data_IF_673355275308
#
_entry.id   IF_673355275308
#
_cell.length_a   1.000
_cell.length_b   1.000
_cell.length_c   1.000
_cell.angle_alpha   90.00
_cell.angle_beta   90.00
_cell.angle_gamma   90.00
#
_symmetry.space_group_name_H-M   'P 1'
#
loop_
_entity.id
_entity.type
_entity.pdbx_description
1 polymer ?
#
# COMPACT_ATOMS: atom_id res chain seq x y z
N UNK A 1 -14.61 17.35 16.09
CA UNK A 1 -14.43 15.96 15.85
C UNK A 1 -13.64 15.02 16.77
N UNK A 2 -14.21 13.57 16.55
CA UNK A 2 -13.70 12.65 17.24
C UNK A 2 -13.17 11.69 16.49
N UNK A 3 -11.99 11.02 16.15
CA UNK A 3 -11.50 10.35 15.20
C UNK A 3 -10.79 9.13 15.97
N UNK A 4 -11.13 7.92 15.60
CA UNK A 4 -10.64 6.60 15.78
C UNK A 4 -9.60 6.66 14.46
N UNK A 5 -8.20 6.02 15.31
CA UNK A 5 -7.41 5.86 14.10
C UNK A 5 -7.17 4.26 14.39
N UNK A 6 -7.21 3.44 13.60
CA UNK A 6 -6.65 1.88 13.72
C UNK A 6 -4.99 1.49 13.05
N UNK A 7 -4.53 0.63 14.34
CA UNK A 7 -3.50 0.34 14.03
C UNK A 7 -2.05 0.85 15.37
N UNK A 8 -1.09 0.78 15.00
CA UNK A 8 -0.02 0.98 16.07
C UNK A 8 1.00 1.24 15.67
N UNK A 9 1.58 1.37 14.24
CA UNK A 9 2.69 1.51 13.60
C UNK A 9 3.32 2.82 13.91
N UNK A 10 4.44 3.47 12.76
CA UNK A 10 5.26 4.29 13.01
C UNK A 10 4.41 5.39 12.23
N UNK A 11 3.35 4.79 10.91
CA UNK A 11 2.52 5.41 10.49
C UNK A 11 1.36 6.18 11.05
N UNK A 12 0.48 4.97 11.78
CA UNK A 12 -0.52 5.76 12.51
C UNK A 12 0.03 6.66 13.72
N UNK A 13 1.37 6.64 14.38
CA UNK A 13 1.75 7.40 15.14
C UNK A 13 1.80 9.04 14.37
N UNK A 14 1.96 8.86 12.99
CA UNK A 14 2.16 10.31 12.52
C UNK A 14 0.76 10.90 11.89
N UNK A 15 0.06 9.90 11.60
CA UNK A 15 -1.71 10.21 11.38
C UNK A 15 -2.00 11.13 12.30
N UNK A 16 -1.48 10.01 13.75
CA UNK A 16 -2.08 10.77 15.14
C UNK A 16 -1.69 12.25 15.17
N UNK A 17 -0.48 12.66 15.26
CA UNK A 17 0.21 13.54 15.18
C UNK A 17 -0.13 14.65 14.62
N UNK A 18 -0.45 14.21 13.64
CA UNK A 18 -0.93 15.62 12.45
C UNK A 18 -2.13 16.29 12.81
N UNK A 19 -2.71 14.78 12.81
CA UNK A 19 -4.47 15.36 13.43
C UNK A 19 -4.78 16.23 14.74
N UNK A 20 -3.37 15.69 15.88
CA UNK A 20 -3.48 16.33 17.00
C UNK A 20 -3.21 17.78 17.49
N UNK A 21 -2.52 18.43 15.63
CA UNK A 21 -2.47 19.62 15.64
C UNK A 21 -3.45 20.10 15.05
N UNK A 22 -4.88 19.30 15.16
CA UNK A 22 -5.48 20.75 14.48
C UNK A 22 -7.05 20.47 15.22
N UNK A 23 -7.34 22.36 14.88
CA UNK A 23 -8.31 22.52 15.97
C UNK A 23 -9.67 22.08 16.03
N UNK A 24 -9.90 21.15 14.74
CA UNK A 24 -11.45 20.97 14.34
C UNK A 24 -11.58 19.18 15.41
N UNK A 25 -10.20 18.75 15.32
CA UNK A 25 -10.18 17.63 16.16
C UNK A 25 -10.28 17.96 18.03
N UNK A 26 -11.05 17.48 18.08
CA UNK A 26 -11.14 16.83 19.60
C UNK A 26 -10.48 16.02 20.59
N UNK A 27 -10.90 14.92 19.54
CA UNK A 27 -9.93 13.94 20.52
C UNK A 27 -9.57 13.05 19.29
N UNK A 28 -8.75 12.27 19.74
CA UNK A 28 -8.16 11.41 19.23
C UNK A 28 -7.80 9.78 19.90
N UNK A 29 -8.82 8.58 19.41
CA UNK A 29 -8.33 7.42 19.83
C UNK A 29 -7.61 6.85 18.96
N UNK A 30 -6.47 5.78 19.50
CA UNK A 30 -5.96 4.93 18.50
C UNK A 30 -5.83 3.30 19.35
N UNK A 31 -6.28 2.27 18.41
CA UNK A 31 -6.36 0.94 18.33
C UNK A 31 -5.32 -0.17 17.42
N UNK A 32 -4.04 -0.61 17.87
CA UNK A 32 -4.20 -0.42 19.39
C UNK A 32 -3.19 0.56 19.81
N UNK A 33 -2.54 1.25 18.68
CA UNK A 33 -1.97 2.11 19.02
C UNK A 33 -0.17 1.78 19.67
N UNK A 34 0.39 2.53 20.14
CA UNK A 34 1.96 2.56 21.06
C UNK A 34 2.47 3.45 22.15
N UNK A 35 3.19 3.32 23.03
CA UNK A 35 3.57 4.32 23.56
C UNK A 35 3.73 5.74 22.86
N UNK A 36 4.54 5.78 22.03
CA UNK A 36 4.30 6.95 21.19
C UNK A 36 3.62 7.94 21.07
N UNK A 37 2.21 7.02 20.42
CA UNK A 37 0.75 7.15 20.44
C UNK A 37 0.34 7.81 21.19
N UNK A 38 0.47 7.17 22.41
CA UNK A 38 0.27 7.51 24.05
C UNK A 38 0.18 9.03 24.18
N UNK A 39 1.39 9.86 23.82
CA UNK A 39 1.90 11.15 23.84
C UNK A 39 0.91 12.26 23.40
N UNK A 40 -0.44 11.62 22.36
CA UNK A 40 -1.16 12.83 21.61
C UNK A 40 -2.31 12.01 21.16
N UNK A 41 -2.46 10.63 21.70
CA UNK A 41 -3.80 10.33 21.31
C UNK A 41 -4.24 9.31 22.56
N UNK A 42 -5.41 8.59 23.02
CA UNK A 42 -5.66 7.77 23.92
C UNK A 42 -5.32 6.47 22.70
N UNK A 43 -4.53 5.79 23.32
CA UNK A 43 -4.88 4.38 23.20
C UNK A 43 -5.66 2.98 23.70
N UNK A 44 -6.47 2.58 22.65
CA UNK A 44 -7.42 1.30 23.19
C UNK A 44 -6.75 0.30 22.75
N UNK A 45 -6.91 -1.05 24.03
CA UNK A 45 -6.54 -2.13 23.53
C UNK A 45 -7.41 -2.94 23.20
N UNK A 46 -7.43 -2.85 21.70
CA UNK A 46 -8.33 -3.62 20.71
C UNK A 46 -7.31 -3.66 19.55
N UNK A 47 -7.32 -5.27 19.38
CA UNK A 47 -6.61 -5.28 18.15
C UNK A 47 -7.17 -4.85 17.18
N UNK A 48 -6.06 -4.30 15.84
CA UNK A 48 -6.46 -3.58 14.65
C UNK A 48 -7.45 -4.64 13.63
N UNK A 49 -6.94 -5.91 13.74
CA UNK A 49 -7.85 -6.92 13.12
C UNK A 49 -9.56 -7.24 13.97
N UNK A 50 -9.58 -6.96 15.30
CA UNK A 50 -10.94 -6.94 16.12
C UNK A 50 -11.70 -5.83 15.41
N UNK A 51 -12.82 -6.07 14.26
CA UNK A 51 -13.65 -5.65 13.57
C UNK A 51 -14.81 -5.11 14.33
N UNK A 52 -14.96 -6.62 14.93
CA UNK A 52 -16.40 -6.15 15.95
C UNK A 52 -16.83 -5.16 17.32
N UNK A 53 -15.38 -5.44 17.86
CA UNK A 53 -14.71 -4.66 19.30
C UNK A 53 -14.56 -3.05 18.78
N UNK A 54 -13.91 -2.86 17.40
CA UNK A 54 -14.07 -1.85 16.90
C UNK A 54 -15.03 -1.04 16.44
N UNK A 55 -15.87 -1.80 15.85
CA UNK A 55 -17.15 -0.88 16.26
C UNK A 55 -18.33 -0.38 16.58
N UNK A 56 -17.89 -1.76 18.05
CA UNK A 56 -18.61 -1.40 19.34
C UNK A 56 -17.90 -0.07 19.42
N UNK A 57 -17.12 0.26 19.91
CA UNK A 57 -15.58 1.21 20.38
C UNK A 57 -16.38 2.45 20.05
N UNK A 58 -16.10 2.14 18.57
CA UNK A 58 -16.51 3.60 17.37
C UNK A 58 -18.22 4.26 18.03
N UNK A 59 -18.81 2.93 17.70
CA UNK A 59 -20.15 3.58 18.47
C UNK A 59 -20.46 3.80 20.04
N UNK A 60 -19.67 3.30 20.78
CA UNK A 60 -19.62 3.46 21.95
C UNK A 60 -19.33 5.18 22.64
N UNK A 61 -18.31 5.50 21.61
CA UNK A 61 -17.58 6.60 21.60
C UNK A 61 -18.13 7.60 20.89
N UNK A 62 -19.32 7.67 19.95
CA UNK A 62 -19.68 7.94 18.81
C UNK A 62 -18.24 9.12 18.41
N UNK A 63 -17.63 7.96 17.64
CA UNK A 63 -16.69 8.67 16.45
C UNK A 63 -17.21 8.72 15.19
N UNK A 64 -17.00 10.11 15.06
CA UNK A 64 -17.17 11.11 13.84
C UNK A 64 -16.84 10.38 12.10
N UNK A 65 -15.30 9.88 12.96
CA UNK A 65 -14.97 8.86 11.30
C UNK A 65 -13.54 7.89 11.65
N UNK A 66 -13.25 7.46 10.88
CA UNK A 66 -12.47 6.33 11.73
C UNK A 66 -11.01 5.93 10.12
N UNK A 67 -9.79 6.50 10.76
CA UNK A 67 -8.74 6.18 9.91
C UNK A 67 -8.43 4.91 10.11
N UNK A 68 -8.05 3.99 8.78
CA UNK A 68 -7.46 2.55 8.63
C UNK A 68 -5.95 2.79 8.49
N UNK A 69 -5.09 2.53 8.98
CA UNK A 69 -3.70 2.38 8.92
C UNK A 69 -3.18 1.05 7.99
N UNK A 70 -3.00 -0.21 8.45
CA UNK A 70 -2.68 -1.11 7.82
C UNK A 70 -3.21 -2.12 6.89
N UNK A 71 -3.14 -2.46 6.12
CA UNK A 71 -3.60 -3.22 4.78
C UNK A 71 -4.95 -4.63 5.50
N UNK A 72 -4.34 -5.31 6.23
CA UNK A 72 -5.01 -6.67 6.88
C UNK A 72 -6.14 -6.18 7.18
N UNK A 73 -6.55 -5.35 7.75
CA UNK A 73 -8.40 -5.12 8.13
C UNK A 73 -8.83 -4.77 7.13
N UNK A 74 -8.00 -3.52 5.82
CA UNK A 74 -9.10 -3.65 4.57
C UNK A 74 -9.32 -4.64 4.26
N UNK A 75 -8.14 -5.97 4.04
CA UNK A 75 -8.39 -7.04 3.55
C UNK A 75 -9.35 -7.10 3.69
N UNK A 76 -9.60 -7.90 5.28
CA UNK A 76 -11.00 -8.18 5.98
C UNK A 76 -11.71 -7.93 5.62
N UNK A 77 -12.03 -6.40 5.23
CA UNK A 77 -13.46 -5.97 5.10
C UNK A 77 -14.03 -5.05 6.15
N UNK A 78 -13.30 -4.27 7.14
CA UNK A 78 -13.32 -3.28 8.18
C UNK A 78 -14.50 -2.22 7.28
N UNK A 79 -14.16 -1.65 6.62
CA UNK A 79 -15.04 -0.02 5.74
C UNK A 79 -16.07 -1.01 5.47
N UNK A 80 -16.36 -1.93 4.91
CA UNK A 80 -17.63 -2.82 4.17
C UNK A 80 -18.71 -3.26 5.63
N UNK A 81 -17.85 -3.22 6.81
CA UNK A 81 -18.48 -3.52 8.33
C UNK A 81 -19.03 -1.93 8.97
N UNK A 82 -17.61 -1.13 8.58
CA UNK A 82 -18.33 0.07 9.41
C UNK A 82 -19.44 0.94 9.09
N UNK A 83 -19.48 0.81 7.36
CA UNK A 83 -20.28 1.39 6.73
C UNK A 83 -21.73 1.03 6.54
N UNK A 84 -21.93 -0.63 6.60
CA UNK A 84 -23.16 -1.25 7.25
C UNK A 84 -23.54 -1.33 8.10
N UNK A 85 -22.72 -0.30 9.37
CA UNK A 85 -23.28 0.43 10.49
C UNK A 85 -23.67 1.51 10.77
N UNK A 86 -23.57 2.09 9.65
CA UNK A 86 -23.56 3.66 9.53
C UNK A 86 -21.97 4.43 9.86
N UNK A 87 -21.29 3.78 10.25
CA UNK A 87 -20.16 4.82 10.42
C UNK A 87 -19.10 4.54 9.25
N UNK A 88 -18.73 6.02 9.48
CA UNK A 88 -17.76 6.95 8.22
C UNK A 88 -16.53 6.37 8.62
N UNK A 89 -16.13 5.99 7.47
CA UNK A 89 -14.51 5.56 7.32
C UNK A 89 -13.66 5.88 6.45
N UNK A 90 -12.49 6.60 6.29
CA UNK A 90 -11.28 6.63 5.60
C UNK A 90 -10.41 5.48 5.30
N UNK A 91 -10.73 4.93 4.38
CA UNK A 91 -10.11 3.71 3.88
C UNK A 91 -11.08 2.86 2.72
N UNK A 92 -10.33 2.56 1.71
CA UNK A 92 -11.01 1.26 0.75
C UNK A 92 -12.21 0.25 0.99
N UNK A 93 -13.18 -0.46 0.74
CA UNK A 93 -13.41 -1.55 0.55
C UNK A 93 -13.15 -2.69 0.60
N UNK A 94 -13.09 -4.12 0.73
CA UNK A 94 -12.82 -5.19 0.64
C UNK A 94 -12.31 -5.12 -1.22
N UNK A 95 -13.68 -5.05 -2.06
CA UNK A 95 -13.23 -5.07 -3.33
C UNK A 95 -11.87 -4.13 -3.71
N UNK A 96 -11.73 -3.22 -3.22
CA UNK A 96 -10.74 -1.80 -3.81
C UNK A 96 -9.28 -2.28 -2.95
N UNK A 97 -9.79 -2.97 -1.70
CA UNK A 97 -8.37 -3.69 -0.89
C UNK A 97 -7.47 -4.85 -1.24
N UNK A 98 -8.29 -5.73 -2.84
CA UNK A 98 -7.92 -6.36 -3.36
C UNK A 98 -6.64 -6.17 -4.28
N UNK A 99 -6.61 -5.00 -4.37
CA UNK A 99 -5.05 -3.81 -5.10
C UNK A 99 -4.35 -4.07 -4.58
N UNK A 100 -4.13 -4.08 -3.12
CA UNK A 100 -2.87 -4.82 -2.72
C UNK A 100 -3.17 -6.32 -2.15
N UNK A 101 -4.21 -6.70 -1.73
CA UNK A 101 -4.52 -8.06 -1.28
C UNK A 101 -4.00 -8.99 -2.31
N UNK A 102 -3.61 -8.93 -3.58
CA UNK A 102 -3.94 -9.81 -4.19
C UNK A 102 -2.72 -9.10 -5.56
N UNK A 103 -1.43 -9.73 -5.55
CA UNK A 103 -0.29 -8.94 -6.67
C UNK A 103 -1.53 -9.47 -7.89
N UNK A 104 -1.67 -10.65 -8.39
CA UNK A 104 -2.54 -11.23 -9.53
C UNK A 104 -3.89 -10.03 -10.33
N UNK A 105 -4.57 -10.16 -9.00
CA UNK A 105 -5.94 -8.90 -9.41
C UNK A 105 -4.91 -7.61 -10.07
N UNK A 106 -3.93 -6.89 -8.83
CA UNK A 106 -3.44 -5.72 -9.39
C UNK A 106 -2.65 -5.85 -10.49
N UNK A 107 -2.37 -6.43 -11.33
CA UNK A 107 -1.70 -6.86 -12.17
C UNK A 107 -2.51 -7.08 -13.47
N UNK A 108 -3.57 -7.75 -13.25
CA UNK A 108 -5.05 -7.88 -13.97
C UNK A 108 -5.46 -6.73 -14.52
N UNK A 109 -5.78 -5.90 -13.52
CA UNK A 109 -6.25 -4.25 -13.59
C UNK A 109 -5.22 -3.43 -14.18
N UNK A 110 -4.01 -3.65 -13.74
CA UNK A 110 -3.10 -2.69 -14.40
C UNK A 110 -2.52 -2.91 -16.31
N UNK A 111 -2.96 -4.39 -16.63
CA UNK A 111 -3.17 -4.63 -18.24
C UNK A 111 -4.46 -4.35 -18.75
N UNK A 112 -5.52 -4.67 -17.78
CA UNK A 112 -6.71 -4.17 -18.66
C UNK A 112 -6.75 -2.66 -19.20
N UNK A 113 -6.25 -1.98 -18.28
CA UNK A 113 -6.79 -0.70 -18.21
C UNK A 113 -4.95 0.28 -18.90
N UNK A 114 -4.36 -1.13 -19.67
CA UNK A 114 -3.03 -0.09 -20.19
C UNK A 114 -1.85 0.84 -19.29
N UNK A 115 -2.00 0.33 -18.11
CA UNK A 115 -0.84 1.13 -17.41
C UNK A 115 0.46 0.39 -17.64
N UNK A 116 1.63 1.47 -17.61
CA UNK A 116 2.72 0.91 -17.83
C UNK A 116 3.19 0.32 -16.14
N UNK A 117 4.02 -0.95 -16.42
CA UNK A 117 4.26 -2.63 -16.19
C UNK A 117 4.71 -3.22 -16.22
N UNK A 118 5.30 -4.06 -15.41
CA UNK A 118 5.95 -5.18 -15.61
C UNK A 118 5.67 -6.55 -16.33
N UNK A 119 6.62 -6.60 -17.15
CA UNK A 119 5.55 -8.12 -18.24
C UNK A 119 5.19 -9.55 -16.94
N UNK A 120 4.36 -9.85 -16.90
CA UNK A 120 4.21 -10.77 -16.00
C UNK A 120 3.38 -12.03 -16.47
N UNK A 121 3.64 -13.15 -15.59
CA UNK A 121 2.49 -14.04 -15.35
C UNK A 121 2.28 -14.68 -14.47
N UNK A 122 0.93 -15.39 -13.96
CA UNK A 122 0.48 -15.81 -12.65
C UNK A 122 1.02 -17.80 -12.75
N UNK A 123 1.12 -18.41 -11.99
CA UNK A 123 1.14 -19.60 -12.06
C UNK A 123 0.57 -20.42 -10.48
N UNK A 124 0.01 -21.15 -10.46
CA UNK A 124 -0.71 -22.27 -9.38
C UNK A 124 -0.22 -23.35 -9.40
N UNK A 125 0.60 -23.58 -10.74
CA UNK A 125 1.53 -25.18 -10.83
C UNK A 125 3.01 -24.58 -11.20
N UNK A 126 3.86 -25.38 -9.69
CA UNK A 126 5.31 -25.52 -9.90
C UNK A 126 6.33 -26.14 -11.13
N UNK A 127 5.57 -27.03 -11.78
CA UNK A 127 6.27 -27.68 -13.04
C UNK A 127 6.08 -26.56 -14.30
N UNK A 128 4.66 -26.06 -14.42
CA UNK A 128 4.73 -24.97 -15.30
C UNK A 128 5.48 -23.32 -14.78
N UNK A 129 5.54 -23.33 -13.52
CA UNK A 129 6.54 -21.97 -13.23
C UNK A 129 7.57 -22.21 -13.56
N UNK A 130 8.42 -23.33 -13.53
CA UNK A 130 9.99 -23.66 -13.68
C UNK A 130 10.57 -23.87 -14.91
N UNK A 131 9.13 -24.88 -15.84
CA UNK A 131 9.39 -24.60 -17.39
C UNK A 131 9.28 -23.15 -17.56
N UNK A 132 8.55 -22.05 -17.52
CA UNK A 132 8.44 -20.70 -18.19
C UNK A 132 9.16 -19.85 -17.44
N UNK A 133 10.42 -20.00 -16.63
CA UNK A 133 11.22 -18.67 -15.70
C UNK A 133 12.16 -18.18 -16.91
N UNK A 134 12.54 -19.00 -18.01
CA UNK A 134 13.60 -18.43 -18.13
C UNK A 134 12.91 -17.34 -19.42
N UNK A 135 11.90 -17.32 -19.67
CA UNK A 135 10.81 -16.18 -20.76
C UNK A 135 11.07 -15.03 -20.07
N UNK A 136 11.49 -14.96 -18.68
CA UNK A 136 11.78 -13.62 -17.70
C UNK A 136 12.77 -12.75 -17.60
N UNK A 137 14.27 -13.85 -18.08
CA UNK A 137 15.52 -13.27 -18.06
C UNK A 137 15.89 -13.50 -16.62
N UNK A 138 17.08 -12.75 -16.41
CA UNK A 138 17.46 -12.36 -15.12
C UNK A 138 18.46 -11.36 -14.64
N UNK A 139 18.45 -11.02 -13.83
CA UNK A 139 17.38 -11.34 -12.62
C UNK A 139 15.70 -11.22 -12.94
N UNK A 140 15.20 -12.36 -12.04
CA UNK A 140 13.66 -12.13 -12.08
C UNK A 140 12.86 -11.72 -10.76
N UNK A 141 11.43 -11.66 -10.76
CA UNK A 141 11.41 -10.90 -10.03
C UNK A 141 9.87 -12.26 -9.77
N UNK A 142 10.10 -12.70 -7.91
CA UNK A 142 8.79 -13.86 -8.14
C UNK A 142 8.32 -12.94 -6.47
N UNK A 143 6.98 -12.89 -6.73
CA UNK A 143 6.31 -12.78 -5.78
C UNK A 143 5.43 -13.85 -5.72
N UNK A 144 4.91 -14.02 -4.33
CA UNK A 144 3.46 -14.57 -3.43
C UNK A 144 2.02 -13.82 -3.70
N UNK A 145 1.73 -14.08 -3.89
CA UNK A 145 -0.07 -13.29 -4.39
C UNK A 145 -0.64 -13.65 -2.44
N UNK A 146 -0.87 -12.21 -2.33
CA UNK A 146 -1.05 -12.00 -0.74
C UNK A 146 -0.35 -11.44 0.01
N UNK A 147 -0.71 -10.93 1.13
CA UNK A 147 -0.48 -9.76 2.09
C UNK A 147 1.35 -10.83 3.02
N UNK A 148 2.02 -10.71 2.48
CA UNK A 148 3.19 -11.23 2.93
C UNK A 148 4.51 -10.09 3.52
N UNK A 149 3.92 -9.12 4.08
CA UNK A 149 4.56 -8.18 5.20
C UNK A 149 5.96 -7.52 4.65
N UNK A 150 5.64 -7.42 2.96
CA UNK A 150 6.81 -6.85 2.01
C UNK A 150 7.86 -8.30 2.39
N UNK A 151 8.12 -9.30 2.70
CA UNK A 151 8.91 -10.27 2.69
C UNK A 151 9.01 -11.35 1.19
N UNK A 152 7.63 -11.31 0.75
CA UNK A 152 6.77 -12.12 -0.35
C UNK A 152 7.42 -11.89 -1.88
N UNK A 153 8.55 -10.81 -1.90
CA UNK A 153 9.05 -10.68 -2.94
C UNK A 153 10.67 -10.99 -3.16
N UNK A 154 11.10 -11.93 -4.19
CA UNK A 154 12.50 -12.26 -4.34
C UNK A 154 12.98 -11.90 -5.32
N UNK A 155 14.31 -12.09 -5.53
CA UNK A 155 14.78 -11.36 -7.18
C UNK A 155 15.85 -12.42 -6.95
N UNK A 156 15.61 -13.82 -7.61
CA UNK A 156 16.72 -14.27 -8.02
C UNK A 156 17.84 -13.97 -9.40
N UNK A 157 18.78 -13.64 -9.09
CA UNK A 157 19.89 -13.45 -10.03
C UNK A 157 20.49 -14.67 -11.52
N UNK A 158 19.47 -15.72 -11.33
CA UNK A 158 19.77 -16.67 -12.32
C UNK A 158 18.97 -17.88 -11.80
N UNK A 159 18.65 -18.66 -12.79
CA UNK A 159 17.68 -20.20 -13.01
C UNK A 159 18.14 -21.24 -11.57
N UNK A 160 19.02 -21.31 -11.24
CA UNK A 160 18.85 -22.09 -9.47
C UNK A 160 18.56 -21.18 -8.69
N UNK A 161 18.65 -20.21 -8.49
CA UNK A 161 18.14 -19.38 -7.38
C UNK A 161 16.63 -19.47 -7.70
N UNK A 162 16.16 -18.84 -8.95
CA UNK A 162 15.11 -18.97 -9.19
C UNK A 162 13.88 -20.25 -8.80
N UNK A 163 14.56 -21.58 -9.28
CA UNK A 163 14.06 -22.69 -9.27
C UNK A 163 13.69 -22.73 -7.80
N UNK A 164 14.92 -22.53 -6.79
CA UNK A 164 14.74 -22.50 -5.47
C UNK A 164 13.78 -22.02 -4.69
N UNK A 165 13.70 -20.49 -5.05
CA UNK A 165 12.35 -19.68 -4.46
C UNK A 165 11.44 -20.40 -4.71
N UNK A 166 11.24 -20.62 -5.95
CA UNK A 166 9.93 -21.02 -6.43
C UNK A 166 9.39 -22.15 -5.57
N UNK A 167 10.32 -23.40 -5.59
CA UNK A 167 10.06 -24.45 -4.51
C UNK A 167 9.24 -24.14 -2.81
N UNK A 168 10.77 -23.18 -2.45
CA UNK A 168 10.40 -22.28 -1.06
C UNK A 168 8.79 -21.56 -0.87
N UNK A 169 8.73 -20.89 -2.05
CA UNK A 169 6.87 -20.53 -2.51
C UNK A 169 6.02 -21.52 -2.19
N UNK A 170 6.33 -22.16 -3.01
CA UNK A 170 4.99 -22.87 -3.87
C UNK A 170 4.54 -24.22 -2.35
N UNK A 171 5.51 -24.40 -2.41
CA UNK A 171 5.83 -26.13 -1.80
C UNK A 171 6.09 -26.37 -0.37
N UNK A 172 7.31 -25.65 0.28
CA UNK A 172 7.22 -25.39 1.20
C UNK A 172 6.31 -24.73 1.89
N UNK A 173 5.58 -23.78 1.35
CA UNK A 173 4.60 -22.94 2.12
C UNK A 173 4.91 -21.90 2.73
N UNK A 174 6.05 -21.17 2.54
CA UNK A 174 7.27 -20.11 3.42
C UNK A 174 6.66 -19.16 3.73
N UNK A 175 5.17 -18.90 2.74
CA UNK A 175 4.20 -17.44 3.47
C UNK A 175 2.90 -18.31 3.39
N UNK A 176 3.05 -19.36 3.68
CA UNK A 176 1.49 -19.87 4.21
C UNK A 176 0.45 -19.88 2.71
N UNK A 177 -0.38 -19.48 3.51
CA UNK A 177 -1.64 -20.08 2.03
C UNK A 177 -1.21 -18.97 0.82
N UNK A 178 -0.52 -17.57 0.85
CA UNK A 178 -0.16 -16.43 0.13
C UNK A 178 0.48 -17.11 -0.95
N UNK A 179 1.42 -17.92 -0.53
CA UNK A 179 2.50 -19.23 -1.80
C UNK A 179 2.13 -19.71 -2.37
N UNK A 180 0.73 -20.63 -2.22
CA UNK A 180 -0.18 -21.44 -2.87
C UNK A 180 -0.42 -20.61 -5.05
N UNK A 181 -0.28 -19.44 -5.04
CA UNK A 181 -0.22 -18.59 -6.11
C UNK A 181 0.54 -17.68 -6.28
N UNK A 182 1.66 -17.51 -7.23
CA UNK A 182 2.91 -16.80 -7.50
C UNK A 182 2.51 -15.90 -8.81
N UNK A 183 3.01 -14.89 -8.52
CA UNK A 183 3.32 -13.79 -9.88
C UNK A 183 4.78 -13.74 -10.13
N UNK A 184 5.50 -13.98 -11.37
CA UNK A 184 6.64 -14.28 -12.11
C UNK A 184 6.39 -12.34 -12.93
N UNK A 185 7.88 -11.59 -12.46
CA UNK A 185 7.82 -10.49 -13.75
C UNK A 185 9.34 -10.18 -14.29
N UNK A 186 9.29 -9.99 -14.92
CA UNK A 186 10.43 -9.13 -15.87
C UNK A 186 11.11 -8.16 -14.45
N UNK A 187 12.52 -8.30 -14.32
CA UNK A 187 12.99 -7.11 -13.73
C UNK A 187 13.12 -6.11 -14.18
N UNK A 188 12.67 -4.81 -13.65
CA UNK A 188 12.86 -3.67 -14.18
C UNK A 188 13.91 -3.01 -13.59
N UNK A 189 14.69 -2.16 -14.03
CA UNK A 189 16.10 -1.31 -13.80
C UNK A 189 15.96 0.00 -13.77
N UNK A 190 15.82 0.65 -12.91
CA UNK A 190 15.60 2.19 -12.72
C UNK A 190 15.88 2.71 -11.17
N UNK A 191 14.50 4.02 -10.89
CA UNK A 191 15.03 4.42 -9.65
C UNK A 191 13.77 4.26 -9.06
N UNK A 192 13.50 3.64 -7.63
CA UNK A 192 12.27 3.46 -7.29
C UNK A 192 11.69 5.03 -6.56
N UNK A 193 10.61 5.18 -6.41
CA UNK A 193 9.91 6.25 -5.81
C UNK A 193 8.41 5.62 -5.88
N UNK A 194 8.00 6.66 -4.89
CA UNK A 194 6.33 6.35 -4.37
C UNK A 194 5.92 7.81 -4.37
N UNK A 195 4.63 7.50 -4.61
CA UNK A 195 3.50 8.70 -4.80
C UNK A 195 2.41 7.96 -3.79
N UNK A 196 2.07 9.11 -2.87
CA UNK A 196 0.66 8.48 -2.57
C UNK A 196 -0.38 9.32 -2.97
N UNK A 197 -1.21 9.30 -3.01
CA UNK A 197 -2.62 10.30 -3.46
C UNK A 197 -3.71 10.08 -2.61
N UNK A 198 -4.96 11.22 -2.15
CA UNK A 198 -5.74 10.77 -1.67
C UNK A 198 -6.87 10.60 -2.99
N UNK A 199 -7.97 9.74 -2.79
CA UNK A 199 -8.81 9.19 -3.85
C UNK A 199 -10.15 9.16 -3.57
N UNK A 200 -10.99 9.57 -4.21
CA UNK A 200 -12.24 9.29 -3.77
C UNK A 200 -12.89 9.33 -5.60
N UNK A 201 -13.98 8.49 -5.44
CA UNK A 201 -14.47 8.00 -6.70
C UNK A 201 -14.40 8.29 -7.81
N UNK A 202 -14.66 9.91 -7.93
CA UNK A 202 -14.11 11.23 -9.04
C UNK A 202 -12.93 11.44 -9.36
N UNK A 203 -11.99 11.40 -7.87
CA UNK A 203 -11.13 12.59 -8.05
C UNK A 203 -9.94 11.43 -7.98
N UNK A 204 -8.80 11.89 -7.96
CA UNK A 204 -6.91 11.45 -7.60
C UNK A 204 -5.80 12.50 -7.23
N UNK A 205 -5.74 12.88 -6.47
CA UNK A 205 -5.14 13.88 -5.80
C UNK A 205 -3.52 13.52 -5.70
N UNK A 206 -2.38 13.83 -6.16
CA UNK A 206 -1.36 13.15 -5.75
C UNK A 206 -0.78 13.97 -4.44
N UNK A 207 0.01 13.71 -3.64
CA UNK A 207 0.88 14.28 -2.47
C UNK A 207 2.14 14.67 -3.06
N UNK A 208 2.95 15.70 -2.53
CA UNK A 208 4.21 15.52 -2.97
C UNK A 208 4.79 14.23 -2.83
N UNK A 209 5.82 14.30 -3.44
CA UNK A 209 6.55 12.76 -3.89
C UNK A 209 7.58 12.28 -2.54
N UNK A 210 7.38 11.13 -2.20
CA UNK A 210 8.70 10.29 -0.94
C UNK A 210 9.54 9.03 -1.96
N UNK A 211 10.64 8.92 -0.88
CA UNK A 211 10.80 7.66 -1.81
C UNK A 211 11.34 7.52 0.19
N UNK A 212 11.43 6.01 0.19
CA UNK A 212 11.88 5.25 0.87
C UNK A 212 13.59 4.56 1.01
N UNK A 213 14.55 4.15 1.75
CA UNK A 213 15.79 3.53 1.91
C UNK A 213 15.11 2.14 2.64
N UNK A 214 14.58 1.08 1.39
CA UNK A 214 14.36 -0.26 1.26
C UNK A 214 15.72 -1.22 1.84
N UNK A 215 16.82 -0.99 1.89
CA UNK A 215 17.81 -1.71 1.37
C UNK A 215 18.32 -1.76 3.17
N UNK A 216 18.63 -2.67 3.80
CA UNK A 216 19.93 -2.64 4.80
C UNK A 216 21.11 -1.97 4.95
N UNK A 217 21.76 -2.24 4.15
CA UNK A 217 23.51 -2.06 3.46
C UNK A 217 23.31 -0.45 3.00
N UNK A 218 23.93 0.21 2.95
CA UNK A 218 24.75 1.06 2.46
C UNK A 218 24.78 0.76 0.85
N UNK A 219 24.41 1.64 -0.28
CA UNK A 219 24.67 1.97 -1.47
C UNK A 219 23.74 1.33 -1.77
N UNK A 220 22.54 1.01 -1.33
CA UNK A 220 21.60 0.20 -2.07
C UNK A 220 21.42 -1.38 -1.80
N UNK A 221 22.55 -2.15 -1.14
CA UNK A 221 22.24 -3.57 -0.87
C UNK A 221 21.78 -4.05 0.03
N UNK A 222 22.04 -5.20 0.12
CA UNK A 222 21.62 -6.50 1.36
C UNK A 222 20.09 -6.74 0.67
N UNK A 223 19.24 -7.07 2.02
CA UNK A 223 18.13 -7.60 1.94
C UNK A 223 17.40 -6.31 2.10
N UNK A 224 16.00 -6.35 1.49
CA UNK A 224 14.48 -5.74 1.94
C UNK A 224 14.44 -5.37 3.00
N UNK A 225 14.17 -4.08 3.78
CA UNK A 225 13.12 -4.15 5.45
C UNK A 225 11.81 -3.59 4.71
N UNK A 226 11.42 -3.08 6.22
CA UNK A 226 10.08 -2.23 6.14
C UNK A 226 10.24 -1.07 5.81
N UNK A 227 11.57 -0.14 5.75
CA UNK A 227 12.07 1.24 5.53
C UNK A 227 13.10 1.36 6.68
N UNK A 228 13.77 1.89 6.03
CA UNK A 228 15.35 2.12 6.67
C UNK A 228 14.86 3.82 7.50
N UNK A 229 14.28 4.65 6.46
CA UNK A 229 14.32 6.10 6.57
C UNK A 229 13.15 6.10 4.96
N UNK A 230 13.60 7.44 5.30
CA UNK A 230 12.07 8.38 4.27
C UNK A 230 12.39 9.82 3.58
N UNK A 231 12.79 10.50 3.03
CA UNK A 231 12.52 11.25 2.64
C UNK A 231 11.70 12.07 1.42
N UNK A 232 11.15 13.45 1.28
CA UNK A 232 10.42 13.91 0.89
C UNK A 232 10.84 15.60 0.45
N UNK A 233 10.58 16.22 -0.74
CA UNK A 233 10.47 15.51 -1.58
C UNK A 233 11.69 14.86 -2.63
N UNK A 234 11.04 13.65 -3.39
CA UNK A 234 12.04 12.74 -3.90
C UNK A 234 12.71 13.80 -5.25
N UNK A 235 14.24 13.84 -5.41
CA UNK A 235 14.63 14.27 -6.04
C UNK A 235 14.94 14.36 -7.90
N UNK A 236 14.55 12.88 -7.76
CA UNK A 236 13.76 12.71 -9.31
C UNK A 236 12.68 13.16 -9.87
N UNK A 237 11.50 13.36 -8.77
CA UNK A 237 10.33 13.61 -9.15
C UNK A 237 9.85 15.61 -9.71
N UNK A 238 10.51 15.62 -11.06
CA UNK A 238 10.45 16.60 -11.81
C UNK A 238 9.18 17.32 -12.45
N UNK A 239 8.64 18.07 -12.59
CA UNK A 239 7.63 18.45 -13.27
C UNK A 239 6.85 17.77 -14.44
N UNK A 240 8.10 17.50 -15.17
CA UNK A 240 7.97 16.63 -16.37
C UNK A 240 7.06 15.30 -16.18
N UNK A 241 8.17 14.72 -14.97
CA UNK A 241 7.96 13.04 -14.67
C UNK A 241 6.52 13.57 -13.97
N UNK A 242 6.10 14.45 -13.09
CA UNK A 242 4.61 14.88 -12.13
C UNK A 242 3.86 14.36 -13.38
N UNK A 243 4.00 15.13 -14.48
CA UNK A 243 3.25 15.42 -15.31
C UNK A 243 2.71 13.67 -16.27
N UNK A 244 3.89 13.76 -16.47
CA UNK A 244 3.93 11.87 -16.96
C UNK A 244 3.11 10.95 -16.25
N UNK A 245 3.33 10.86 -15.35
CA UNK A 245 2.89 10.26 -13.94
C UNK A 245 1.22 10.27 -13.92
N UNK A 246 0.91 11.57 -13.83
CA UNK A 246 -0.01 11.76 -13.68
C UNK A 246 -0.72 11.70 -14.85
N UNK A 247 -1.19 11.75 -16.55
CA UNK A 247 -1.58 11.47 -17.33
C UNK A 247 -1.54 9.77 -16.99
N UNK A 248 -0.34 9.14 -17.56
CA UNK A 248 -0.23 7.68 -18.01
C UNK A 248 -0.72 6.60 -16.90
N UNK A 249 -0.12 7.01 -15.32
CA UNK A 249 -0.68 6.26 -14.48
C UNK A 249 -1.92 6.60 -13.62
N UNK A 250 -1.83 7.83 -13.08
CA UNK A 250 -2.95 7.98 -11.82
C UNK A 250 -4.46 8.49 -12.49
N UNK A 251 -4.50 9.48 -13.87
CA UNK A 251 -5.62 9.18 -14.43
C UNK A 251 -5.96 8.50 -14.91
N UNK A 252 -5.41 7.23 -15.39
CA UNK A 252 -5.27 5.77 -16.26
C UNK A 252 -6.14 4.91 -14.53
N UNK A 253 -5.72 5.10 -13.66
CA UNK A 253 -5.63 4.04 -12.79
C UNK A 253 -7.71 4.70 -12.22
N UNK A 254 -7.54 6.13 -12.04
CA UNK A 254 -9.04 6.65 -11.48
C UNK A 254 -10.00 6.02 -12.50
N UNK A 255 -9.66 6.61 -13.90
CA UNK A 255 -10.83 5.53 -15.26
C UNK A 255 -10.83 4.61 -15.26
N UNK A 256 -9.92 3.62 -14.57
CA UNK A 256 -9.76 1.83 -14.07
C UNK A 256 -11.00 1.69 -13.04
N UNK A 257 -10.69 2.63 -12.32
CA UNK A 257 -11.65 2.14 -10.84
C UNK A 257 -13.03 2.21 -11.18
N UNK A 258 -13.25 3.18 -11.98
CA UNK A 258 -14.78 3.85 -12.83
C UNK A 258 -15.45 2.85 -13.87
N UNK A 259 -14.07 2.22 -14.51
CA UNK A 259 -15.17 1.18 -15.24
C UNK A 259 -14.70 -0.29 -14.75
N UNK A 260 -14.22 -0.45 -13.47
CA UNK A 260 -14.62 -1.46 -12.99
C UNK A 260 -15.45 -1.51 -11.90
N UNK A 261 -16.13 -0.20 -11.83
CA UNK A 261 -16.76 -0.30 -10.51
C UNK A 261 -16.28 -0.50 -9.32
N UNK A 262 -14.70 -0.21 -8.72
CA UNK A 262 -14.88 -0.08 -7.77
C UNK A 262 -14.26 1.47 -6.90
N UNK A 263 -15.70 1.55 -6.47
CA UNK A 263 -15.63 2.57 -5.05
C UNK A 263 -14.67 3.43 -4.48
N UNK A 264 -13.10 3.40 -4.69
CA UNK A 264 -12.59 3.55 -3.89
C UNK A 264 -12.14 5.06 -3.18
N UNK A 265 -11.77 4.79 -2.16
CA UNK A 265 -11.81 5.77 -0.92
C UNK A 265 -10.61 6.09 0.22
N UNK A 266 -9.75 6.57 -0.18
CA UNK A 266 -8.38 6.55 0.95
C UNK A 266 -7.36 7.09 0.11
N UNK A 267 -6.49 6.32 1.00
CA UNK A 267 -4.93 6.82 0.42
C UNK A 267 -4.77 5.47 -0.96
N UNK A 268 -4.03 5.73 -2.18
CA UNK A 268 -3.41 4.90 -3.23
C UNK A 268 -2.30 5.40 -3.02
N UNK A 269 -1.72 4.21 -2.65
CA UNK A 269 -0.05 4.27 -2.57
C UNK A 269 0.52 3.63 -3.88
N UNK A 270 0.96 4.61 -4.79
CA UNK A 270 1.69 3.74 -6.02
C UNK A 270 3.26 3.60 -6.28
N UNK A 271 4.01 2.76 -6.18
CA UNK A 271 5.30 2.22 -6.36
C UNK A 271 5.44 2.55 -7.80
N UNK A 272 6.49 2.61 -7.59
CA UNK A 272 6.92 3.16 -8.72
C UNK A 272 8.49 3.00 -9.72
N UNK A 273 8.91 2.33 -10.86
CA UNK A 273 10.18 2.03 -10.92
C UNK A 273 10.21 3.53 -12.51
N UNK A 274 11.08 4.21 -11.91
CA UNK A 274 11.27 5.28 -13.49
C UNK A 274 12.75 4.37 -14.25
N UNK A 275 11.94 3.90 -14.92
CA UNK A 275 13.25 3.31 -16.39
C UNK A 275 13.25 4.30 -17.21
N UNK A 276 14.49 3.83 -18.22
CA UNK A 276 14.66 4.51 -19.44
C UNK A 276 13.36 4.61 -20.35
N UNK A 277 12.59 3.30 -20.71
CA UNK A 277 11.05 3.98 -21.16
C UNK A 277 9.69 5.21 -20.64
N UNK A 278 10.29 5.44 -19.15
CA UNK A 278 9.05 6.25 -18.14
C UNK A 278 9.12 5.36 -17.19
N UNK A 279 8.10 5.52 -16.48
CA UNK A 279 7.41 5.13 -14.91
C UNK A 279 6.78 4.38 -15.46
N UNK A 280 7.10 2.63 -14.61
CA UNK A 280 6.56 1.37 -14.34
C UNK A 280 5.65 1.48 -13.48
N UNK A 281 4.75 0.64 -12.84
CA UNK A 281 3.74 0.85 -11.33
C UNK A 281 4.63 -0.94 -11.19
N UNK A 282 5.11 -1.00 -10.45
CA UNK A 282 5.84 -2.10 -9.44
C UNK A 282 4.51 -2.78 -8.50
N UNK A 283 3.86 -1.83 -7.82
CA UNK A 283 2.80 -2.64 -6.74
C UNK A 283 1.55 -1.09 -6.48
N UNK A 284 0.46 -1.25 -6.17
CA UNK A 284 -0.06 -0.56 -5.49
C UNK A 284 -0.43 -0.97 -4.43
N UNK A 285 -0.56 -0.49 -3.08
CA UNK A 285 -0.94 -0.28 -1.71
C UNK A 285 -2.23 0.87 -1.46
N UNK A 286 -3.25 0.46 -0.89
CA UNK A 286 -4.46 0.95 -0.34
C UNK A 286 -4.17 1.52 0.76
N UNK A 287 -3.49 2.35 1.45
CA UNK A 287 -3.28 2.90 2.44
C UNK A 287 -2.35 4.05 2.32
N UNK A 288 -1.97 4.66 3.01
CA UNK A 288 -0.74 5.21 3.87
C UNK A 288 0.16 4.43 4.02
N UNK A 289 1.58 4.60 2.99
CA UNK A 289 2.44 3.96 3.30
C UNK A 289 3.62 4.46 4.87
N UNK A 290 4.20 3.24 5.07
CA UNK A 290 5.29 3.26 5.91
C UNK A 290 6.71 2.69 5.60
N UNK A 291 7.96 3.88 5.62
CA UNK A 291 7.83 5.13 6.30
C UNK A 291 7.29 6.27 5.71
N UNK A 292 6.45 6.36 4.74
CA UNK A 292 6.84 7.77 4.00
C UNK A 292 5.67 8.44 4.18
N UNK A 293 4.77 8.32 5.23
CA UNK A 293 3.67 9.04 5.97
C UNK A 293 4.30 9.64 6.83
N UNK A 294 5.01 9.30 7.13
CA UNK A 294 5.93 10.78 8.46
C UNK A 294 6.66 11.64 7.49
N UNK A 295 7.04 11.59 6.52
CA UNK A 295 7.88 12.88 6.16
C UNK A 295 6.41 13.17 5.09
N UNK A 296 5.40 12.68 4.32
CA UNK A 296 4.75 13.58 3.62
C UNK A 296 3.37 14.11 4.24
N UNK A 297 3.28 13.91 5.81
CA UNK A 297 2.16 14.38 6.53
C UNK A 297 2.66 15.84 7.22
N UNK A 298 4.06 15.73 7.16
CA UNK A 298 5.26 16.49 7.74
C UNK A 298 4.89 17.82 6.87
N UNK A 299 5.01 17.52 5.60
CA UNK A 299 4.54 18.84 4.55
C UNK A 299 3.39 19.15 4.24
N UNK A 300 1.85 18.53 4.68
CA UNK A 300 0.68 18.85 4.25
C UNK A 300 0.24 20.01 5.01
N UNK A 301 0.08 20.80 4.31
CA UNK A 301 -0.07 22.66 4.61
C UNK A 301 -1.67 22.03 4.99
N UNK A 302 -2.48 21.95 4.45
CA UNK A 302 -3.97 21.25 4.95
C UNK A 302 -4.07 20.83 5.74
N UNK A 303 -4.85 20.58 6.61
CA UNK A 303 -5.93 20.01 7.90
C UNK A 303 -5.95 18.77 7.28
N UNK A 304 -5.91 17.41 7.41
CA UNK A 304 -5.70 16.05 7.26
C UNK A 304 -7.35 15.84 7.96
N UNK A 305 -7.80 16.51 8.58
CA UNK A 305 -9.57 16.47 9.02
C UNK A 305 -10.17 16.69 7.85
N UNK A 306 -9.92 17.80 7.50
CA UNK A 306 -10.56 18.20 6.35
C UNK A 306 -10.58 17.04 4.97
N UNK A 307 -9.62 17.07 4.57
CA UNK A 307 -9.42 16.05 3.32
C UNK A 307 -10.48 14.71 3.86
N UNK A 308 -10.06 13.98 5.18
CA UNK A 308 -10.67 12.75 5.25
C UNK A 308 -11.77 12.52 5.81
N UNK A 309 -12.36 14.00 5.81
CA UNK A 309 -14.48 14.31 6.10
C UNK A 309 -14.79 14.52 4.96
N UNK A 310 -13.79 14.79 3.36
CA UNK A 310 -15.25 15.27 2.46
C UNK A 310 -15.01 14.09 1.88
#
# INVERSE_FOLDING_TARGET
MKILVVGGGGREHAICWKLSNEKDVEKIYCAPGNPGIAKVAECVNIGDSDIAELVKFAKEKEIDITVVGPEVPLVMGLTDVFEAEGLKVFGPNKKCAQLEGSKAFSKDFMIRHGLPTAKYKEYTDLDKAIADIDDFGYPVVIKADGLAAGKGVVIPENREDAIKTLKEMMSDKKFGDAGEKIVIEEFLNGIETSILAFVDHETIVPMVSAKDHKKVNNGETGLNTGGMGTFSPSEIYTDELAKNIKENVLDKTLKGFQEDGLDFKGILFVGLMITEDGPKVLEYNVRFGDPETQSVLFRLETDLNKIISA
#
